data_IF_810104772487
#
_entry.id   IF_810104772487
#
_cell.length_a   1.000
_cell.length_b   1.000
_cell.length_c   1.000
_cell.angle_alpha   90.00
_cell.angle_beta   90.00
_cell.angle_gamma   90.00
#
_symmetry.space_group_name_H-M   'P 1'
#
loop_
_entity.id
_entity.type
_entity.pdbx_description
1 polymer ?
#
# COMPACT_ATOMS: atom_id res chain seq x y z
N UNK A 1 38.85 22.54 16.53
CA UNK A 1 38.32 22.34 15.13
C UNK A 1 38.00 20.97 14.14
N UNK A 2 36.91 20.87 14.53
CA UNK A 2 36.68 19.50 13.26
C UNK A 2 36.68 18.06 13.65
N UNK A 3 35.50 17.98 14.83
CA UNK A 3 35.90 16.66 14.98
C UNK A 3 33.86 16.03 14.15
N UNK A 4 35.04 15.05 13.16
CA UNK A 4 33.89 14.69 11.67
C UNK A 4 32.91 13.70 12.23
N UNK A 5 31.59 14.91 11.58
CA UNK A 5 30.32 14.45 11.41
C UNK A 5 29.79 13.54 10.61
N UNK A 6 30.91 12.54 10.67
CA UNK A 6 30.29 11.53 9.97
C UNK A 6 29.98 10.49 11.61
N UNK A 7 30.86 10.14 12.05
CA UNK A 7 30.65 9.34 13.35
C UNK A 7 28.84 9.54 13.96
N UNK A 8 29.15 10.46 14.18
CA UNK A 8 27.36 10.61 14.83
C UNK A 8 26.30 10.70 14.05
N UNK A 9 26.52 10.32 12.44
CA UNK A 9 25.67 9.85 11.67
C UNK A 9 25.53 8.41 11.93
N UNK A 10 26.73 7.36 12.32
CA UNK A 10 26.71 6.43 11.69
C UNK A 10 26.29 5.88 12.89
N UNK A 11 25.84 6.80 14.41
CA UNK A 11 25.98 5.89 15.85
C UNK A 11 24.22 5.97 15.61
N UNK A 12 23.77 7.36 14.99
CA UNK A 12 22.25 7.20 14.41
C UNK A 12 21.69 6.28 13.67
N UNK A 13 22.04 5.54 12.97
CA UNK A 13 22.00 4.99 11.88
C UNK A 13 21.94 3.13 12.20
N UNK A 14 22.56 3.49 13.00
CA UNK A 14 23.06 1.74 13.63
C UNK A 14 21.83 0.78 13.87
N UNK A 15 20.62 1.05 14.73
CA UNK A 15 19.51 0.78 14.90
C UNK A 15 18.62 0.01 13.88
N UNK A 16 19.06 0.91 12.63
CA UNK A 16 18.17 0.73 11.37
C UNK A 16 18.62 -0.36 10.88
N UNK A 17 19.91 -0.99 10.94
CA UNK A 17 20.27 -1.88 10.40
C UNK A 17 19.48 -3.31 11.27
N UNK A 18 19.72 -3.81 11.88
CA UNK A 18 19.00 -5.18 12.32
C UNK A 18 17.07 -5.03 11.98
N UNK A 19 16.34 -3.76 12.07
CA UNK A 19 15.21 -3.37 11.29
C UNK A 19 15.43 -3.83 9.86
N UNK A 20 16.62 -3.22 8.93
CA UNK A 20 16.35 -3.28 7.63
C UNK A 20 16.84 -5.23 7.23
N UNK A 21 17.77 -5.20 7.69
CA UNK A 21 18.33 -6.75 7.93
C UNK A 21 16.82 -7.78 7.89
N UNK A 22 15.78 -8.02 8.84
CA UNK A 22 14.92 -8.19 9.46
C UNK A 22 14.07 -8.05 7.84
N UNK A 23 13.99 -6.97 7.73
CA UNK A 23 12.90 -6.78 6.46
C UNK A 23 13.46 -7.44 5.15
N UNK A 24 14.66 -7.46 5.02
CA UNK A 24 15.08 -8.15 3.65
C UNK A 24 14.88 -9.58 4.06
N UNK A 25 15.31 -10.20 4.99
CA UNK A 25 15.45 -11.77 5.33
C UNK A 25 13.82 -11.88 4.93
N UNK A 26 12.73 -11.33 5.70
CA UNK A 26 11.63 -12.06 5.88
C UNK A 26 10.54 -11.24 5.32
N UNK A 27 10.80 -10.56 4.25
CA UNK A 27 9.87 -9.78 3.26
C UNK A 27 10.64 -10.30 1.93
N UNK A 28 12.17 -9.06 1.67
CA UNK A 28 11.92 -9.19 -0.22
C UNK A 28 13.06 -10.34 -0.30
N UNK A 29 13.47 -11.23 0.81
CA UNK A 29 13.75 -12.70 0.57
C UNK A 29 12.65 -13.87 -0.16
N UNK A 30 11.33 -13.93 0.50
CA UNK A 30 10.51 -14.66 -0.14
C UNK A 30 9.94 -14.15 -1.16
N UNK A 31 9.53 -12.93 -1.52
CA UNK A 31 9.12 -11.92 -2.71
C UNK A 31 9.93 -12.42 -4.00
N UNK A 32 11.56 -11.84 -3.82
CA UNK A 32 12.27 -12.32 -4.63
C UNK A 32 12.50 -13.98 -4.80
N UNK A 33 11.78 -14.63 -4.40
CA UNK A 33 11.94 -15.64 -5.09
C UNK A 33 10.53 -16.24 -5.32
N UNK A 34 9.24 -15.70 -5.27
CA UNK A 34 8.30 -15.67 -5.47
C UNK A 34 8.98 -15.41 -7.06
N UNK A 35 8.72 -14.13 -7.33
CA UNK A 35 9.27 -13.54 -8.38
C UNK A 35 10.16 -14.35 -9.72
N UNK A 36 11.00 -14.73 -9.11
CA UNK A 36 12.28 -15.79 -9.40
C UNK A 36 11.19 -17.25 -10.44
N UNK A 37 10.47 -17.86 -9.43
CA UNK A 37 9.70 -18.67 -9.36
C UNK A 37 8.44 -18.38 -10.29
N UNK A 38 7.80 -17.35 -10.31
CA UNK A 38 7.12 -16.63 -11.69
C UNK A 38 7.27 -16.79 -12.50
N UNK A 39 8.83 -16.91 -13.45
CA UNK A 39 9.41 -16.50 -14.21
C UNK A 39 10.47 -17.50 -14.83
N UNK A 40 10.72 -18.36 -13.65
CA UNK A 40 10.82 -19.75 -14.21
C UNK A 40 10.30 -20.99 -14.33
N UNK A 41 10.07 -21.23 -15.44
CA UNK A 41 9.58 -22.78 -16.31
C UNK A 41 9.75 -23.90 -15.36
N UNK A 42 9.45 -25.10 -15.52
CA UNK A 42 9.58 -26.28 -14.71
C UNK A 42 11.07 -26.93 -15.13
N UNK A 43 11.35 -26.26 -16.29
CA UNK A 43 12.41 -26.63 -16.70
C UNK A 43 14.16 -26.03 -16.79
N UNK A 44 13.61 -24.74 -15.87
CA UNK A 44 14.51 -23.87 -15.63
C UNK A 44 15.25 -22.76 -16.93
N UNK A 45 14.04 -22.69 -18.11
CA UNK A 45 14.26 -21.75 -18.79
C UNK A 45 13.39 -20.60 -18.46
N UNK A 46 13.69 -19.60 -18.69
CA UNK A 46 12.77 -18.19 -18.35
C UNK A 46 11.42 -18.16 -19.35
N UNK A 47 10.57 -18.17 -18.70
CA UNK A 47 9.61 -17.99 -19.40
C UNK A 47 7.84 -17.44 -19.44
N UNK A 48 7.99 -16.57 -20.51
CA UNK A 48 6.50 -15.69 -20.52
C UNK A 48 5.55 -15.90 -20.52
N UNK A 49 5.55 -17.37 -20.95
CA UNK A 49 4.14 -18.25 -21.09
C UNK A 49 3.45 -17.45 -19.93
N UNK A 50 3.58 -17.65 -18.71
CA UNK A 50 3.02 -17.33 -17.40
C UNK A 50 2.22 -16.18 -17.43
N UNK A 51 3.06 -14.86 -17.97
CA UNK A 51 2.43 -13.39 -18.49
C UNK A 51 1.11 -13.49 -19.15
N UNK A 52 1.94 -13.83 -20.60
CA UNK A 52 0.86 -14.07 -21.59
C UNK A 52 -0.44 -14.65 -21.34
N UNK A 53 -0.62 -15.66 -20.52
CA UNK A 53 -1.88 -16.17 -20.18
C UNK A 53 -2.42 -15.31 -19.52
N UNK A 54 -1.94 -13.88 -18.65
CA UNK A 54 -3.06 -12.93 -18.40
C UNK A 54 -3.86 -12.02 -18.97
N UNK A 55 -2.97 -12.03 -20.25
CA UNK A 55 -3.69 -10.98 -21.15
C UNK A 55 -4.82 -11.93 -22.33
N UNK A 56 -4.26 -13.09 -22.32
CA UNK A 56 -4.73 -14.28 -23.24
C UNK A 56 -6.32 -14.72 -22.92
N UNK A 57 -6.09 -14.84 -21.32
CA UNK A 57 -7.53 -15.58 -20.56
C UNK A 57 -8.44 -14.32 -20.73
N UNK A 58 -9.32 -14.40 -21.30
CA UNK A 58 -10.80 -13.52 -21.38
C UNK A 58 -11.33 -13.10 -19.34
N UNK A 59 -11.41 -14.07 -18.90
CA UNK A 59 -11.47 -14.19 -17.19
C UNK A 59 -10.48 -13.05 -16.87
N UNK A 60 -9.01 -13.54 -16.64
CA UNK A 60 -7.98 -12.11 -15.63
C UNK A 60 -7.97 -11.29 -16.44
N UNK A 61 -8.29 -10.43 -18.04
CA UNK A 61 -8.14 -9.33 -18.30
C UNK A 61 -9.85 -8.72 -18.06
N UNK A 62 -10.63 -9.59 -18.00
CA UNK A 62 -11.99 -8.60 -17.30
C UNK A 62 -11.96 -8.48 -15.59
N UNK A 63 -11.56 -9.23 -15.09
CA UNK A 63 -11.19 -9.00 -13.21
C UNK A 63 -10.45 -7.97 -13.35
N UNK A 64 -9.25 -7.86 -13.90
CA UNK A 64 -8.46 -6.56 -13.88
C UNK A 64 -8.83 -5.37 -14.67
N UNK A 65 -9.75 -5.17 -15.25
CA UNK A 65 -9.94 -3.83 -15.92
C UNK A 65 -11.50 -3.68 -14.87
N UNK A 66 -12.21 -4.84 -14.10
CA UNK A 66 -13.01 -4.66 -13.17
C UNK A 66 -12.82 -4.13 -12.14
N UNK A 67 -11.30 -4.75 -11.51
CA UNK A 67 -10.90 -3.98 -10.41
C UNK A 67 -10.59 -2.73 -10.92
N UNK A 68 -10.09 -2.03 -11.85
CA UNK A 68 -9.34 -0.82 -12.08
C UNK A 68 -10.32 0.07 -12.14
N UNK A 69 -11.66 -0.59 -12.73
CA UNK A 69 -12.63 0.41 -13.19
C UNK A 69 -13.48 0.63 -11.70
N UNK A 70 -13.31 -0.13 -10.57
CA UNK A 70 -14.30 0.01 -9.08
C UNK A 70 -13.15 1.14 -9.08
N UNK A 71 -11.12 0.55 -8.67
CA UNK A 71 -10.67 1.58 -8.13
C UNK A 71 -10.59 3.25 -8.48
N UNK A 72 -10.88 3.41 -9.65
CA UNK A 72 -10.94 4.76 -10.44
C UNK A 72 -12.48 5.30 -10.07
N UNK A 73 -13.33 4.89 -10.31
CA UNK A 73 -14.61 5.64 -9.62
C UNK A 73 -15.08 5.24 -7.85
N UNK A 74 -14.38 4.43 -7.16
CA UNK A 74 -13.99 4.61 -5.90
C UNK A 74 -13.33 5.74 -5.71
N UNK A 75 -11.95 6.28 -5.87
CA UNK A 75 -10.88 7.23 -6.31
C UNK A 75 -11.95 8.78 -6.31
N UNK A 76 -12.52 8.72 -7.56
CA UNK A 76 -13.31 9.40 -8.14
C UNK A 76 -14.45 10.18 -6.67
N UNK A 77 -15.12 9.18 -6.47
CA UNK A 77 -16.49 9.60 -5.22
C UNK A 77 -15.84 9.69 -4.09
N UNK A 78 -14.49 9.22 -3.71
CA UNK A 78 -13.90 9.74 -2.43
C UNK A 78 -13.44 11.15 -2.67
N UNK A 79 -12.69 11.74 -3.66
CA UNK A 79 -12.27 13.29 -3.89
C UNK A 79 -13.54 13.94 -3.89
N UNK A 80 -14.80 13.42 -4.63
CA UNK A 80 -15.98 14.39 -4.85
C UNK A 80 -16.42 14.64 -3.19
N UNK A 81 -16.47 13.39 -2.34
CA UNK A 81 -17.26 13.13 -1.19
C UNK A 81 -16.17 13.82 -0.27
N UNK A 82 -15.09 13.66 -0.61
CA UNK A 82 -13.82 13.84 0.85
C UNK A 82 -13.45 15.10 0.57
N UNK A 83 -13.57 15.75 -0.67
CA UNK A 83 -12.86 16.59 -0.70
C UNK A 83 -14.01 18.51 0.50
N UNK A 84 -15.49 18.49 0.21
CA UNK A 84 -15.98 19.04 0.71
C UNK A 84 -15.56 18.92 2.15
N UNK A 85 -15.67 17.77 2.51
CA UNK A 85 -15.22 17.52 4.56
C UNK A 85 -14.14 17.94 4.49
N UNK A 86 -13.13 17.91 3.89
CA UNK A 86 -11.41 18.75 4.19
C UNK A 86 -11.72 20.37 4.26
N UNK A 87 -12.34 20.94 3.09
CA UNK A 87 -12.60 22.11 3.26
C UNK A 87 -13.26 22.91 4.01
N UNK A 88 -14.18 21.88 4.90
CA UNK A 88 -15.10 22.61 6.18
C UNK A 88 -13.93 22.41 7.70
N UNK A 89 -13.40 21.01 7.31
CA UNK A 89 -12.71 20.95 8.13
C UNK A 89 -11.34 21.93 8.70
N UNK A 90 -10.66 22.55 7.33
CA UNK A 90 -9.74 23.75 7.25
C UNK A 90 -10.26 25.06 7.60
N UNK A 91 -11.58 25.19 7.31
CA UNK A 91 -12.34 26.87 7.70
C UNK A 91 -12.73 26.57 9.26
N UNK A 92 -13.83 25.66 9.86
CA UNK A 92 -13.94 25.80 11.04
C UNK A 92 -13.02 25.86 12.31
N UNK A 93 -13.74 26.45 13.38
CA UNK A 93 -13.17 26.90 14.61
C UNK A 93 -12.72 25.91 15.19
N UNK A 94 -12.13 25.54 15.89
CA UNK A 94 -11.00 24.55 16.85
C UNK A 94 -11.40 23.15 17.36
N UNK A 95 -12.90 23.87 18.25
CA UNK A 95 -13.82 23.22 19.08
C UNK A 95 -14.52 22.29 17.95
N UNK A 96 -14.86 22.22 17.06
CA UNK A 96 -16.21 21.88 16.28
C UNK A 96 -15.08 20.46 15.34
N UNK A 97 -13.79 21.09 14.69
CA UNK A 97 -12.73 20.75 13.91
C UNK A 97 -12.49 19.29 14.94
N UNK A 98 -12.20 18.93 15.92
CA UNK A 98 -11.79 17.69 16.93
C UNK A 98 -13.03 16.95 16.86
N UNK A 99 -14.09 17.26 16.98
CA UNK A 99 -15.77 16.52 16.86
C UNK A 99 -15.49 15.76 15.70
N UNK A 100 -15.53 16.44 14.65
CA UNK A 100 -16.04 15.98 12.87
C UNK A 100 -14.98 15.16 12.86
N UNK A 101 -13.55 15.17 13.11
CA UNK A 101 -12.19 14.38 13.06
C UNK A 101 -12.55 13.00 13.22
N UNK A 102 -13.42 12.62 14.77
CA UNK A 102 -13.57 12.04 15.43
C UNK A 102 -14.74 10.99 14.72
N UNK A 103 -15.82 11.67 14.31
CA UNK A 103 -17.25 11.07 13.47
C UNK A 103 -16.18 10.91 12.29
N UNK A 104 -14.97 11.29 11.20
CA UNK A 104 -14.64 10.32 10.40
C UNK A 104 -13.73 8.94 10.68
N UNK A 105 -12.79 9.57 11.88
CA UNK A 105 -12.10 8.25 12.54
C UNK A 105 -13.12 7.13 12.76
N UNK A 106 -13.71 7.15 13.47
CA UNK A 106 -15.09 6.15 13.57
C UNK A 106 -15.48 5.07 13.08
N UNK A 107 -15.45 5.08 11.49
CA UNK A 107 -15.58 4.05 10.72
C UNK A 107 -14.42 3.74 10.52
N UNK A 108 -13.77 4.38 10.05
CA UNK A 108 -12.22 3.70 10.49
C UNK A 108 -11.99 2.59 11.03
N UNK A 109 -11.97 2.85 12.63
CA UNK A 109 -11.71 2.11 13.35
C UNK A 109 -13.02 0.93 13.78
N UNK A 110 -13.86 1.08 12.96
CA UNK A 110 -15.05 -0.60 12.57
C UNK A 110 -14.64 -0.99 11.56
N UNK A 111 -13.62 -1.72 11.90
CA UNK A 111 -12.76 -2.95 10.63
C UNK A 111 -14.13 -3.40 9.71
N UNK A 112 -13.49 -3.44 8.90
CA UNK A 112 -14.35 -3.80 7.11
C UNK A 112 -14.92 -5.19 7.57
N UNK A 113 -14.14 -5.88 8.59
CA UNK A 113 -14.87 -7.64 8.68
C UNK A 113 -16.44 -7.14 8.82
N UNK A 114 -17.19 -6.00 9.74
CA UNK A 114 -18.28 -5.80 10.49
C UNK A 114 -19.46 -5.63 9.67
N UNK A 115 -18.54 -5.01 8.37
CA UNK A 115 -19.90 -4.60 6.85
C UNK A 115 -19.55 -5.61 6.05
N UNK A 116 -18.80 -6.21 6.28
CA UNK A 116 -18.82 -7.70 4.73
C UNK A 116 -19.72 -8.80 5.70
N UNK A 117 -19.54 -9.02 6.85
CA UNK A 117 -20.25 -10.55 7.39
C UNK A 117 -21.36 -10.00 7.89
N UNK A 118 -22.41 -9.38 7.71
CA UNK A 118 -23.36 -8.94 8.24
C UNK A 118 -24.47 -8.91 7.07
#
# INVERSE_FOLDING_TARGET
>A
MIISGKWLRLFRVWPIYPAVLFLLLLFVYPTALLVGLSAADVDGKISVDHYARLFEGALYTKVLLITLKVAAWTTAFAIIAGYPVAYLLANVRSSLRNTLIIWVLLPFWTSFLVRTFA
#
